data_IF_647862771566
#
_entry.id   IF_647862771566
#
_cell.length_a   1.000
_cell.length_b   1.000
_cell.length_c   1.000
_cell.angle_alpha   90.00
_cell.angle_beta   90.00
_cell.angle_gamma   90.00
#
_symmetry.space_group_name_H-M   'P 1'
#
loop_
_entity.id
_entity.type
_entity.pdbx_description
1 polymer ?
#
# COMPACT_ATOMS: atom_id res chain seq x y z
N UNK A 1 57.73 -61.45 -15.46
CA UNK A 1 57.37 -61.44 -14.28
C UNK A 1 56.88 -59.54 -14.18
N UNK A 2 55.38 -59.39 -14.34
CA UNK A 2 55.30 -58.65 -14.54
C UNK A 2 53.81 -57.74 -13.60
N UNK A 3 54.50 -56.82 -13.30
CA UNK A 3 53.78 -55.91 -12.27
C UNK A 3 53.09 -54.98 -12.43
N UNK A 4 51.42 -55.20 -12.26
CA UNK A 4 50.52 -54.41 -12.67
C UNK A 4 50.30 -53.04 -11.86
N UNK A 5 50.71 -51.95 -11.97
CA UNK A 5 50.32 -50.72 -11.29
C UNK A 5 48.98 -50.32 -11.91
N UNK A 6 48.08 -49.97 -10.54
CA UNK A 6 45.93 -49.96 -10.37
C UNK A 6 46.32 -48.34 -10.51
N UNK A 7 46.42 -47.38 -11.31
CA UNK A 7 45.96 -45.97 -11.21
C UNK A 7 44.02 -45.78 -10.43
N UNK A 8 43.93 -45.71 -9.54
CA UNK A 8 42.75 -45.12 -8.33
C UNK A 8 42.49 -43.87 -8.83
N UNK A 9 41.67 -43.09 -9.72
CA UNK A 9 40.94 -42.10 -10.03
C UNK A 9 40.37 -41.67 -8.75
N UNK A 10 40.15 -41.07 -8.14
CA UNK A 10 39.30 -40.09 -7.16
C UNK A 10 38.69 -38.95 -7.99
N UNK A 11 37.22 -39.28 -8.29
CA UNK A 11 36.72 -38.57 -8.94
C UNK A 11 36.20 -37.63 -7.25
N UNK A 12 36.88 -36.38 -7.16
CA UNK A 12 35.84 -35.21 -6.42
C UNK A 12 34.69 -34.45 -7.47
N UNK A 13 33.31 -34.65 -6.95
CA UNK A 13 31.95 -34.28 -6.60
C UNK A 13 32.01 -32.83 -6.20
N UNK A 14 32.18 -32.28 -7.28
CA UNK A 14 31.35 -30.96 -6.70
C UNK A 14 29.98 -30.75 -6.11
N UNK A 15 29.58 -30.60 -5.40
CA UNK A 15 28.02 -30.41 -4.91
C UNK A 15 27.93 -29.10 -5.19
N UNK A 16 27.45 -28.44 -6.60
CA UNK A 16 26.67 -27.25 -6.63
C UNK A 16 25.42 -27.20 -5.31
N UNK A 17 25.76 -26.50 -4.10
CA UNK A 17 24.55 -26.21 -3.64
C UNK A 17 23.99 -24.51 -4.54
N UNK A 18 22.82 -25.52 -4.99
CA UNK A 18 21.61 -24.44 -5.92
C UNK A 18 21.10 -23.55 -4.41
N UNK A 19 21.71 -22.44 -4.47
CA UNK A 19 20.73 -21.40 -3.43
C UNK A 19 19.31 -21.20 -4.17
N UNK A 20 18.22 -21.58 -3.72
CA UNK A 20 17.07 -21.10 -3.53
C UNK A 20 16.98 -19.83 -3.26
N UNK A 21 16.94 -19.07 -4.45
CA UNK A 21 16.59 -17.59 -4.38
C UNK A 21 15.10 -17.42 -3.86
N UNK A 22 15.10 -16.04 -2.52
CA UNK A 22 13.69 -16.26 -2.16
C UNK A 22 12.71 -15.84 -3.30
N UNK A 23 11.39 -16.19 -3.46
CA UNK A 23 10.60 -16.37 -4.12
C UNK A 23 10.74 -14.37 -4.47
N UNK A 24 10.65 -14.18 -5.45
CA UNK A 24 10.19 -12.67 -5.54
C UNK A 24 8.99 -12.11 -5.83
N UNK A 25 8.44 -11.59 -4.38
CA UNK A 25 7.01 -11.20 -4.29
C UNK A 25 6.28 -10.49 -5.47
N UNK A 26 5.24 -11.58 -6.26
CA UNK A 26 4.54 -10.85 -6.91
C UNK A 26 4.17 -10.31 -6.59
N UNK A 27 4.11 -8.83 -7.41
CA UNK A 27 3.39 -7.63 -7.58
C UNK A 27 1.97 -7.85 -7.66
N UNK A 28 1.35 -7.61 -6.73
CA UNK A 28 -0.33 -7.60 -7.29
C UNK A 28 -0.42 -6.97 -7.89
N UNK A 29 -1.40 -7.15 -8.70
CA UNK A 29 -2.25 -6.07 -9.41
C UNK A 29 -3.60 -5.43 -8.80
N UNK A 30 -3.86 -4.76 -9.38
CA UNK A 30 -4.85 -3.51 -8.76
C UNK A 30 -6.20 -4.39 -8.61
N UNK A 31 -6.39 -5.45 -10.13
CA UNK A 31 -7.71 -5.95 -9.43
C UNK A 31 -7.69 -6.82 -9.06
N UNK A 32 -6.56 -7.60 -8.47
CA UNK A 32 -5.98 -9.09 -7.60
C UNK A 32 -6.53 -8.23 -6.37
N UNK A 33 -5.54 -7.15 -5.87
CA UNK A 33 -5.91 -6.37 -4.36
C UNK A 33 -7.33 -6.01 -4.05
N UNK A 34 -8.15 -5.48 -4.96
CA UNK A 34 -9.24 -5.17 -5.09
C UNK A 34 -10.39 -6.09 -5.00
N UNK A 35 -10.16 -7.17 -5.54
CA UNK A 35 -11.16 -8.58 -4.94
C UNK A 35 -10.24 -9.12 -3.78
N UNK A 36 -9.68 -9.16 -3.31
CA UNK A 36 -8.50 -9.58 -1.98
C UNK A 36 -9.27 -8.50 -0.86
N UNK A 37 -9.55 -6.94 -1.15
CA UNK A 37 -9.87 -5.92 -0.42
C UNK A 37 -11.48 -6.42 -0.25
N UNK A 38 -12.11 -6.34 -1.09
CA UNK A 38 -13.99 -6.79 -1.29
C UNK A 38 -14.19 -7.85 -2.14
N UNK A 39 -14.20 -8.88 -1.42
CA UNK A 39 -14.44 -10.49 -1.97
C UNK A 39 -16.01 -10.31 -2.37
N UNK A 40 -16.66 -10.93 -3.15
CA UNK A 40 -18.04 -11.26 -4.02
C UNK A 40 -18.69 -11.63 -2.09
N UNK A 41 -20.22 -11.31 -2.68
CA UNK A 41 -20.65 -10.05 -3.37
C UNK A 41 -20.53 -8.80 -3.60
N UNK A 42 -19.44 -8.66 -2.89
CA UNK A 42 -19.17 -7.00 -2.82
C UNK A 42 -18.86 -6.41 -4.28
N UNK A 43 -20.16 -5.33 -4.67
CA UNK A 43 -19.24 -4.75 -6.55
C UNK A 43 -18.48 -3.69 -6.43
N UNK A 44 -17.75 -3.17 -6.51
CA UNK A 44 -16.55 -1.91 -6.96
C UNK A 44 -16.57 -1.36 -8.35
N UNK A 45 -17.13 0.19 -8.14
CA UNK A 45 -17.21 0.87 -8.99
C UNK A 45 -16.00 2.02 -8.60
N UNK A 46 -15.08 2.48 -10.17
CA UNK A 46 -14.13 3.35 -10.37
C UNK A 46 -15.41 3.93 -10.26
N UNK A 47 -14.20 5.29 -9.20
CA UNK A 47 -14.93 6.84 -9.61
C UNK A 47 -13.94 8.15 -9.12
N UNK A 48 -14.03 9.19 -9.73
CA UNK A 48 -13.10 9.92 -9.79
C UNK A 48 -13.65 11.38 -8.97
N UNK A 49 -13.19 12.24 -7.84
CA UNK A 49 -13.24 13.12 -7.34
C UNK A 49 -12.50 14.15 -7.94
N UNK A 50 -12.95 15.61 -8.63
CA UNK A 50 -12.37 16.86 -8.90
C UNK A 50 -12.38 18.03 -7.78
N UNK A 51 -11.36 17.69 -6.79
CA UNK A 51 -11.04 19.10 -5.73
C UNK A 51 -11.18 20.60 -6.23
N UNK A 52 -11.88 21.12 -5.21
CA UNK A 52 -11.64 22.12 -5.85
C UNK A 52 -10.22 22.92 -5.24
N UNK A 53 -9.89 24.66 -5.24
CA UNK A 53 -8.43 24.71 -4.66
C UNK A 53 -8.56 25.08 -3.14
N UNK A 54 -10.05 25.34 -2.64
CA UNK A 54 -10.54 25.17 -1.49
C UNK A 54 -10.50 24.28 -0.42
N UNK A 55 -10.94 23.70 -1.17
CA UNK A 55 -10.95 21.75 -1.10
C UNK A 55 -9.24 21.04 -0.50
N UNK A 56 -8.59 21.51 -1.69
CA UNK A 56 -6.87 21.16 -1.50
C UNK A 56 -6.20 21.29 -0.48
N UNK A 57 -6.32 22.69 -0.20
CA UNK A 57 -6.21 23.47 0.75
C UNK A 57 -6.25 23.05 1.74
N UNK A 58 -8.04 22.36 2.02
CA UNK A 58 -7.79 22.52 3.50
C UNK A 58 -7.39 20.82 3.69
N UNK A 59 -7.25 19.84 2.74
CA UNK A 59 -6.73 18.51 2.55
C UNK A 59 -5.34 18.84 2.84
N UNK A 60 -4.47 19.72 2.56
CA UNK A 60 -3.45 19.87 2.97
C UNK A 60 -3.07 20.16 4.40
N UNK A 61 -4.04 20.96 4.86
CA UNK A 61 -4.02 21.76 6.11
C UNK A 61 -4.00 20.51 7.30
N UNK A 62 -5.31 19.58 7.08
CA UNK A 62 -5.59 18.14 7.91
C UNK A 62 -4.24 17.52 7.88
N UNK A 63 -3.79 17.16 6.40
CA UNK A 63 -2.79 16.30 6.07
C UNK A 63 -1.56 16.60 7.07
N UNK A 64 -0.89 17.94 7.14
CA UNK A 64 0.40 18.31 7.52
C UNK A 64 1.01 18.37 6.92
N UNK A 65 2.12 19.74 7.28
CA UNK A 65 2.87 19.99 6.37
C UNK A 65 4.29 18.79 5.57
N UNK A 66 4.22 17.78 6.20
CA UNK A 66 4.96 16.66 5.93
C UNK A 66 4.30 15.48 4.99
N UNK A 67 2.60 15.91 4.90
CA UNK A 67 2.38 14.80 3.93
C UNK A 67 1.80 15.72 3.37
N UNK A 68 2.35 16.01 1.86
CA UNK A 68 2.55 17.32 1.18
C UNK A 68 0.62 16.39 -0.22
N UNK A 69 -0.03 17.60 -0.48
CA UNK A 69 -1.38 17.03 -1.39
C UNK A 69 -1.35 17.64 -2.58
N UNK A 70 -0.67 17.04 -3.69
CA UNK A 70 -0.63 18.10 -4.45
C UNK A 70 -1.86 17.41 -5.77
N UNK A 71 -3.00 16.65 -5.25
CA UNK A 71 -3.37 15.81 -6.78
C UNK A 71 -5.16 16.75 -6.53
N UNK A 72 -5.54 17.64 -7.20
CA UNK A 72 -6.65 17.91 -7.29
C UNK A 72 -7.53 16.84 -8.53
N UNK A 73 -6.98 16.19 -9.05
CA UNK A 73 -7.92 15.30 -9.35
C UNK A 73 -7.54 13.22 -8.71
N UNK A 74 -8.40 12.83 -7.92
CA UNK A 74 -8.11 11.52 -7.58
C UNK A 74 -9.29 10.08 -7.94
N UNK A 75 -8.79 9.24 -8.23
CA UNK A 75 -9.47 7.92 -8.62
C UNK A 75 -9.60 7.07 -7.61
N UNK A 76 -10.89 6.45 -7.04
CA UNK A 76 -10.85 5.73 -6.17
C UNK A 76 -12.03 4.47 -6.46
N UNK A 77 -11.89 3.82 -5.81
CA UNK A 77 -12.94 2.62 -5.88
C UNK A 77 -13.78 2.55 -5.00
N UNK A 78 -15.08 2.28 -4.69
CA UNK A 78 -16.36 2.20 -3.93
C UNK A 78 -16.54 1.35 -4.15
N UNK A 79 -16.43 0.09 -2.84
CA UNK A 79 -17.40 -1.07 -2.80
C UNK A 79 -18.45 -1.09 -2.03
N UNK A 80 -19.21 -1.60 -2.66
CA UNK A 80 -20.73 -1.82 -2.04
C UNK A 80 -21.34 -3.05 -1.95
N UNK A 81 -22.22 -3.48 -0.98
CA UNK A 81 -22.76 -4.57 -0.83
C UNK A 81 -24.31 -4.53 -0.66
N UNK A 82 -25.30 -5.24 -1.46
CA UNK A 82 -26.62 -5.29 -1.06
C UNK A 82 -26.83 -3.67 -1.13
N UNK A 83 -26.80 -2.79 -1.86
CA UNK A 83 -26.57 -1.59 -2.30
C UNK A 83 -25.97 -0.70 -0.95
N UNK A 84 -25.63 -1.13 -0.06
CA UNK A 84 -24.80 -0.76 1.00
C UNK A 84 -23.33 -0.34 1.08
N UNK A 85 -22.91 0.59 1.43
CA UNK A 85 -21.10 1.24 1.50
C UNK A 85 -20.24 0.09 2.38
N UNK A 86 -19.38 -0.57 1.60
CA UNK A 86 -18.77 -1.33 2.54
C UNK A 86 -17.13 -0.88 2.48
N UNK A 87 -17.00 -0.10 1.80
CA UNK A 87 -15.42 0.48 2.08
C UNK A 87 -15.28 1.68 0.85
N UNK A 88 -13.82 1.83 0.09
CA UNK A 88 -13.57 2.60 -0.98
C UNK A 88 -11.73 2.08 -0.47
N UNK A 89 -11.02 1.99 -1.70
CA UNK A 89 -9.72 1.85 -1.68
C UNK A 89 -9.20 3.10 -2.64
N UNK A 90 -8.29 3.58 -2.49
CA UNK A 90 -7.25 4.54 -2.80
C UNK A 90 -6.25 4.12 -3.15
N UNK A 91 -5.61 4.34 -4.25
CA UNK A 91 -4.40 3.97 -4.77
C UNK A 91 -2.86 5.34 -4.74
N UNK A 92 -1.84 5.29 -4.20
CA UNK A 92 -1.29 5.86 -3.85
C UNK A 92 -0.13 5.40 -3.97
N UNK A 93 0.26 6.31 -4.72
CA UNK A 93 2.14 6.56 -5.77
C UNK A 93 3.14 7.22 -4.93
N UNK A 94 4.18 6.64 -4.43
CA UNK A 94 4.91 8.01 -3.55
C UNK A 94 6.28 7.57 -3.93
N UNK A 95 7.22 8.67 -3.30
CA UNK A 95 8.62 7.97 -3.59
C UNK A 95 9.19 7.43 -2.03
N UNK A 96 9.74 6.60 -2.03
CA UNK A 96 10.50 6.17 -0.57
C UNK A 96 12.12 7.27 -0.27
N UNK A 97 12.22 6.60 -0.86
CA UNK A 97 14.05 6.63 -0.89
C UNK A 97 14.27 7.42 -2.25
N UNK A 98 14.26 6.62 -3.20
CA UNK A 98 15.20 7.41 -4.62
C UNK A 98 13.85 6.11 -5.79
N UNK A 99 13.50 5.47 -4.92
CA UNK A 99 12.25 4.90 -6.23
C UNK A 99 10.50 4.86 -5.36
N UNK A 100 9.87 4.25 -6.39
CA UNK A 100 8.68 4.79 -6.10
C UNK A 100 7.75 3.28 -5.50
N UNK A 101 7.51 3.57 -4.17
CA UNK A 101 6.35 2.52 -3.66
C UNK A 101 4.88 2.73 -4.05
N UNK A 102 3.75 1.72 -4.46
CA UNK A 102 2.57 2.16 -4.53
C UNK A 102 1.83 1.21 -3.42
N UNK A 103 0.70 1.71 -2.71
CA UNK A 103 0.25 1.73 -2.15
C UNK A 103 -1.19 1.55 -2.12
N UNK A 104 -2.11 0.24 -1.84
CA UNK A 104 -3.74 0.39 -1.72
C UNK A 104 -3.83 0.78 -0.42
N UNK A 105 -4.61 1.49 -0.06
CA UNK A 105 -5.51 2.07 1.14
C UNK A 105 -7.05 1.82 1.46
N UNK A 106 -7.41 0.94 1.84
CA UNK A 106 -8.65 0.98 2.13
C UNK A 106 -9.54 1.27 3.43
N UNK A 107 -10.50 2.19 3.05
CA UNK A 107 -11.18 2.86 4.54
C UNK A 107 -12.63 2.57 4.40
N UNK A 108 -12.96 2.76 5.82
CA UNK A 108 -14.26 1.96 6.07
C UNK A 108 -15.22 2.90 5.84
N UNK A 109 -16.57 3.20 6.05
CA UNK A 109 -17.37 3.87 6.22
C UNK A 109 -17.82 4.72 6.92
N UNK A 110 -16.88 4.41 8.58
CA UNK A 110 -16.59 5.08 9.53
C UNK A 110 -15.22 5.78 9.57
N UNK A 111 -14.97 6.12 8.82
CA UNK A 111 -13.70 6.81 7.80
C UNK A 111 -12.59 6.22 8.80
N UNK A 112 -12.10 4.92 9.00
CA UNK A 112 -11.03 4.39 9.25
C UNK A 112 -10.33 3.28 8.32
N UNK A 113 -8.96 3.08 9.02
CA UNK A 113 -8.69 2.54 7.78
C UNK A 113 -8.75 1.08 8.13
N UNK A 114 -8.83 0.04 6.85
CA UNK A 114 -9.58 -1.38 7.56
C UNK A 114 -8.39 -2.34 6.61
N UNK A 115 -7.67 -2.17 5.74
CA UNK A 115 -6.58 -2.81 5.26
C UNK A 115 -5.57 -1.61 3.97
N UNK A 116 -4.40 -2.61 4.31
CA UNK A 116 -3.57 -1.76 3.21
C UNK A 116 -3.11 -3.01 2.55
N UNK A 117 -2.42 -2.33 1.71
CA UNK A 117 -1.62 -3.77 0.76
C UNK A 117 -0.63 -2.94 -0.26
N UNK A 118 1.34 -3.51 0.06
CA UNK A 118 1.60 -3.02 -1.25
C UNK A 118 1.83 -3.77 -2.64
N UNK A 119 1.39 -2.88 -3.15
CA UNK A 119 1.36 -3.06 -4.65
C UNK A 119 2.52 -3.30 -5.56
N UNK A 120 2.91 -2.49 -5.45
CA UNK A 120 4.81 -2.31 -5.73
C UNK A 120 5.43 -1.51 -5.16
N UNK A 121 6.64 -2.32 -4.78
CA UNK A 121 8.12 -1.41 -4.17
C UNK A 121 8.82 -2.02 -4.80
N UNK A 122 10.07 -0.79 -5.29
CA UNK A 122 10.92 -0.82 -6.04
C UNK A 122 12.17 -0.61 -5.80
N UNK A 123 12.33 -0.17 -3.97
CA UNK A 123 13.33 -0.28 -3.31
C UNK A 123 13.79 -1.48 -2.83
N UNK A 124 14.74 -1.61 -2.40
CA UNK A 124 15.58 -3.15 -1.35
C UNK A 124 15.07 -3.69 -1.13
N UNK A 125 14.76 -4.99 -1.08
CA UNK A 125 13.94 -5.77 -0.13
C UNK A 125 13.58 -5.92 1.30
N UNK A 126 14.48 -5.59 2.01
CA UNK A 126 15.19 -5.34 3.16
C UNK A 126 14.06 -4.16 3.76
N UNK A 127 13.93 -3.34 2.80
CA UNK A 127 13.21 -1.73 3.38
C UNK A 127 11.78 -2.02 3.65
N UNK A 128 11.18 -3.26 2.60
CA UNK A 128 10.21 -3.47 2.53
C UNK A 128 8.53 -3.65 3.68
N UNK A 129 8.07 -2.51 3.76
CA UNK A 129 7.53 -2.79 4.86
C UNK A 129 6.03 -4.27 4.88
N UNK A 130 6.13 -4.99 6.07
CA UNK A 130 5.51 -6.07 6.44
C UNK A 130 4.32 -5.70 7.21
N UNK A 131 3.48 -7.09 6.29
CA UNK A 131 2.27 -6.76 6.76
C UNK A 131 1.68 -6.94 7.99
N UNK A 132 2.30 -7.17 8.81
CA UNK A 132 2.34 -7.23 10.55
C UNK A 132 2.51 -5.33 11.13
N UNK A 133 3.27 -4.94 10.11
CA UNK A 133 3.48 -3.65 10.15
C UNK A 133 2.66 -2.41 9.80
N UNK A 134 1.78 -2.64 8.63
CA UNK A 134 0.82 -2.20 8.01
C UNK A 134 -0.36 -2.55 8.78
N UNK A 135 -0.96 -3.53 9.63
CA UNK A 135 -1.50 -3.80 9.94
C UNK A 135 -1.47 -2.62 11.52
N UNK A 136 -0.97 -2.05 12.45
CA UNK A 136 -0.93 -0.77 12.95
C UNK A 136 -1.47 0.33 12.32
N UNK A 137 -1.57 0.46 11.04
CA UNK A 137 -3.01 1.51 10.65
C UNK A 137 -4.48 1.11 10.72
N UNK A 138 -4.72 0.08 10.51
CA UNK A 138 -6.14 -0.75 10.67
C UNK A 138 -6.53 0.23 12.06
N UNK A 139 -7.91 0.22 11.88
CA UNK A 139 -9.02 1.00 12.90
C UNK A 139 -8.28 2.68 13.01
N UNK A 140 -7.06 3.24 12.77
CA UNK A 140 -6.72 4.67 12.69
C UNK A 140 -7.90 5.72 11.75
N UNK A 141 -7.89 6.79 12.25
CA UNK A 141 -8.45 8.03 11.37
C UNK A 141 -7.77 8.51 11.02
N UNK A 142 -7.83 9.76 10.33
CA UNK A 142 -6.65 11.13 10.35
C UNK A 142 -6.78 11.68 11.63
N UNK A 143 -5.88 11.55 12.36
CA UNK A 143 -5.34 12.64 13.84
C UNK A 143 -4.49 12.79 13.94
N UNK A 144 -3.84 14.25 14.92
CA UNK A 144 -2.57 14.21 15.09
C UNK A 144 -1.66 13.50 15.51
N UNK A 145 -2.08 12.51 16.23
CA UNK A 145 -0.88 11.66 17.03
C UNK A 145 -0.92 10.09 15.34
N UNK A 146 -1.56 10.29 14.78
CA UNK A 146 -0.87 9.40 13.12
C UNK A 146 0.25 9.18 12.67
N UNK A 147 1.00 9.37 13.43
CA UNK A 147 2.44 10.01 13.19
C UNK A 147 3.90 8.60 13.37
N UNK A 148 5.10 8.78 13.02
CA UNK A 148 6.12 7.99 14.43
C UNK A 148 6.66 8.49 15.33
N UNK A 149 5.57 9.64 15.40
CA UNK A 149 6.45 10.02 17.04
C UNK A 149 4.97 9.98 17.94
N UNK A 150 3.93 9.21 17.31
CA UNK A 150 2.51 8.97 17.94
C UNK A 150 2.18 8.01 17.76
N UNK A 151 1.37 6.98 17.35
CA UNK A 151 0.84 6.04 17.15
C UNK A 151 1.17 4.82 16.62
N UNK A 152 2.24 5.28 15.90
CA UNK A 152 3.03 4.06 14.60
C UNK A 152 3.89 4.03 14.78
N UNK A 153 4.88 2.52 15.56
CA UNK A 153 6.04 2.55 15.70
C UNK A 153 6.87 2.31 14.07
N UNK A 154 7.94 2.97 13.91
CA UNK A 154 8.98 2.58 12.66
C UNK A 154 9.52 1.22 12.29
N UNK A 155 9.64 1.00 11.87
CA UNK A 155 10.40 -0.52 11.36
C UNK A 155 11.77 -0.16 11.62
N UNK A 156 12.75 -1.46 12.19
CA UNK A 156 13.98 -0.86 12.57
C UNK A 156 14.73 -1.17 11.50
N UNK A 157 15.13 -0.06 10.92
CA UNK A 157 16.49 0.07 9.75
C UNK A 157 16.05 0.36 8.46
N UNK A 158 14.45 0.40 8.69
CA UNK A 158 13.45 0.91 7.42
C UNK A 158 12.66 2.12 7.72
N UNK A 159 13.55 3.26 8.37
CA UNK A 159 12.75 4.31 8.42
C UNK A 159 12.19 5.39 7.56
N UNK A 160 12.77 5.57 6.34
CA UNK A 160 12.26 6.63 5.63
C UNK A 160 10.64 6.12 4.68
N UNK A 161 10.91 4.22 4.74
CA UNK A 161 9.66 3.41 4.14
C UNK A 161 8.77 3.53 4.90
N UNK A 162 8.78 3.33 6.38
CA UNK A 162 7.79 4.02 8.04
C UNK A 162 7.34 5.46 7.60
N UNK A 163 8.15 6.54 7.18
CA UNK A 163 7.80 7.78 7.20
C UNK A 163 6.94 8.12 5.84
N UNK A 164 7.59 7.55 4.79
CA UNK A 164 6.63 7.71 3.07
C UNK A 164 5.21 7.40 3.51
N UNK A 165 4.69 5.82 3.58
CA UNK A 165 3.99 5.12 4.05
C UNK A 165 3.07 6.12 5.20
N UNK A 166 3.25 6.32 6.05
CA UNK A 166 2.97 7.04 7.29
C UNK A 166 2.40 8.55 6.51
N UNK A 167 2.99 9.36 5.54
CA UNK A 167 2.63 10.23 5.01
C UNK A 167 1.22 10.13 3.85
N UNK A 168 1.43 8.98 3.46
CA UNK A 168 0.79 8.46 2.38
C UNK A 168 -0.61 8.18 3.21
N UNK A 169 -0.65 7.67 4.53
CA UNK A 169 -1.74 7.63 4.87
C UNK A 169 -2.53 8.58 5.33
N UNK A 170 -2.01 9.71 5.80
CA UNK A 170 -2.44 10.85 6.03
C UNK A 170 -2.73 11.57 4.96
N UNK A 171 -2.31 11.73 3.67
CA UNK A 171 -2.67 12.17 2.60
C UNK A 171 -3.69 11.35 2.34
N UNK A 172 -3.91 10.14 1.97
CA UNK A 172 -5.27 9.69 1.58
C UNK A 172 -6.52 9.67 2.61
N UNK A 173 -6.20 9.94 3.66
CA UNK A 173 -7.36 9.99 4.49
C UNK A 173 -7.81 11.87 4.68
N UNK A 174 -6.70 12.89 4.75
CA UNK A 174 -6.96 13.69 4.34
C UNK A 174 -8.10 14.12 2.94
N UNK A 175 -7.74 13.19 1.25
CA UNK A 175 -8.77 13.44 0.69
C UNK A 175 -9.69 12.87 0.89
N UNK A 176 -10.30 11.50 1.52
CA UNK A 176 -10.97 10.89 1.99
C UNK A 176 -12.09 12.28 2.24
N UNK A 177 -11.39 12.58 3.26
CA UNK A 177 -12.35 13.44 4.22
C UNK A 177 -12.93 14.55 3.16
N UNK A 178 -12.49 14.84 2.25
CA UNK A 178 -13.21 16.29 1.19
C UNK A 178 -13.45 15.35 -0.17
N UNK A 179 -13.54 14.26 0.07
CA UNK A 179 -14.09 12.79 -1.21
C UNK A 179 -15.66 13.06 -0.97
N UNK A 180 -15.99 12.82 0.34
CA UNK A 180 -16.80 12.01 0.85
C UNK A 180 -17.32 11.10 0.14
N UNK A 181 -16.69 9.87 -0.49
CA UNK A 181 -17.15 8.92 -0.98
C UNK A 181 -18.29 8.06 -1.37
N UNK A 182 -18.89 8.21 0.20
CA UNK A 182 -20.07 7.51 0.43
C UNK A 182 -21.33 8.72 0.57
N UNK A 183 -20.96 9.59 0.33
CA UNK A 183 -22.02 10.16 0.15
C UNK A 183 -22.72 9.87 -1.49
N UNK A 184 -24.22 10.27 -1.50
CA UNK A 184 -25.20 9.85 -2.47
C UNK A 184 -24.80 10.72 -3.95
N UNK A 185 -24.50 10.20 -5.21
CA UNK A 185 -23.71 10.74 -6.12
C UNK A 185 -24.37 11.81 -6.00
N UNK A 186 -23.94 13.00 -6.28
CA UNK A 186 -25.05 14.10 -6.34
C UNK A 186 -25.15 13.92 -7.93
N UNK A 187 -26.70 14.12 -8.36
CA UNK A 187 -27.25 13.83 -9.47
C UNK A 187 -26.17 15.04 -10.06
N UNK A 188 -25.79 14.35 -11.20
CA UNK A 188 -25.38 15.07 -12.75
C UNK A 188 -26.59 15.43 -13.22
N UNK A 189 -26.65 17.32 -12.49
CA UNK A 189 -28.01 17.88 -13.28
C UNK A 189 -27.88 18.14 -14.93
N UNK A 190 -28.51 18.07 -15.65
CA UNK A 190 -28.41 17.93 -17.13
C UNK A 190 -27.62 19.72 -17.45
#
# INVERSE_FOLDING_TARGET
MSIWATCSSVAAGAALLLGSAPPLRAQLSLQEALRAAFPPPAEVERRTAFLSSAALDSARADAGSDAPVDQSVVSYYVATRDGAPVGVAYFDSHRVRTLNEVLMIVVGPDDKVRRMEVLRFAEPPEYHPRDGWLAQFEGHTLAPDLSLKGSIRAMTGATLTSNAVTRSVRRVLALHRRIHPFAPAASAGP
#
